data_IF_397582141219
#
_entry.id   IF_397582141219
#
_cell.length_a   1.000
_cell.length_b   1.000
_cell.length_c   1.000
_cell.angle_alpha   90.00
_cell.angle_beta   90.00
_cell.angle_gamma   90.00
#
_symmetry.space_group_name_H-M   'P 1'
#
loop_
_entity.id
_entity.type
_entity.pdbx_description
1 polymer ?
#
# COMPACT_ATOMS: atom_id res chain seq x y z
N UNK A 1 17.96 -16.38 -0.71
CA UNK A 1 16.65 -15.92 -1.22
C UNK A 1 16.12 -14.82 -0.19
N UNK A 2 14.76 -13.57 -0.33
CA UNK A 2 14.97 -12.66 0.23
C UNK A 2 13.20 -12.45 0.05
N UNK A 3 12.24 -12.37 0.86
CA UNK A 3 11.27 -12.25 0.41
C UNK A 3 10.57 -10.87 1.15
N UNK A 4 9.81 -10.30 0.53
CA UNK A 4 8.98 -9.08 0.71
C UNK A 4 7.49 -8.90 0.47
N UNK A 5 6.99 -8.26 1.52
CA UNK A 5 5.78 -7.59 1.42
C UNK A 5 5.33 -6.59 1.47
N UNK A 6 4.45 -5.75 0.71
CA UNK A 6 4.01 -4.45 0.64
C UNK A 6 2.26 -4.76 0.32
N UNK A 7 1.96 -3.70 0.49
CA UNK A 7 0.40 -3.21 0.56
C UNK A 7 -0.20 -2.33 -0.29
N UNK A 8 -1.37 -2.81 -1.38
CA UNK A 8 -1.52 -2.13 -2.54
C UNK A 8 -3.03 -1.44 -2.20
N UNK A 9 -3.25 -0.27 -2.56
CA UNK A 9 -4.43 -0.01 -2.45
C UNK A 9 -5.14 0.92 -4.00
N UNK A 10 -5.95 0.63 -4.30
CA UNK A 10 -6.50 1.19 -5.54
C UNK A 10 -7.37 2.34 -5.42
N UNK A 11 -6.60 3.60 -5.36
CA UNK A 11 -7.31 4.81 -5.60
C UNK A 11 -8.39 4.95 -6.36
N UNK A 12 -9.80 4.75 -6.33
CA UNK A 12 -10.79 4.92 -7.24
C UNK A 12 -10.81 5.99 -7.63
N UNK A 13 -11.59 5.99 -8.53
CA UNK A 13 -12.34 7.24 -9.31
C UNK A 13 -12.34 8.53 -8.44
N UNK A 14 -11.91 9.45 -8.87
CA UNK A 14 -11.33 10.43 -10.17
C UNK A 14 -9.83 9.77 -9.93
N UNK A 15 -9.17 9.84 -8.41
CA UNK A 15 -7.57 9.78 -8.95
C UNK A 15 -7.24 8.34 -9.80
N UNK A 16 -7.94 7.36 -9.90
CA UNK A 16 -7.90 5.95 -10.59
C UNK A 16 -6.35 5.45 -10.59
N UNK A 17 -5.76 5.85 -9.55
CA UNK A 17 -4.46 5.28 -9.31
C UNK A 17 -4.23 3.91 -8.43
N UNK A 18 -3.03 2.81 -8.84
CA UNK A 18 -2.50 2.29 -7.81
C UNK A 18 -1.84 2.54 -6.94
N UNK A 19 -1.88 2.63 -5.80
CA UNK A 19 -0.80 3.11 -4.77
C UNK A 19 -0.35 2.29 -3.89
N UNK A 20 0.94 2.36 -3.53
CA UNK A 20 1.73 1.07 -2.62
C UNK A 20 2.56 1.65 -1.39
N UNK A 21 2.40 0.57 -0.77
CA UNK A 21 3.17 1.45 0.74
C UNK A 21 4.65 0.83 0.48
N UNK A 22 5.68 1.45 1.34
CA UNK A 22 7.22 0.17 1.85
C UNK A 22 7.13 -1.13 1.06
N UNK A 23 8.13 -1.57 0.78
CA UNK A 23 8.64 -2.81 0.86
C UNK A 23 9.22 -3.15 2.37
N UNK A 24 8.38 -4.62 2.71
CA UNK A 24 9.08 -5.20 3.83
C UNK A 24 9.98 -6.50 3.72
N UNK A 25 11.41 -6.10 4.09
CA UNK A 25 11.61 -7.78 3.71
C UNK A 25 11.33 -8.27 5.14
N UNK A 26 10.74 -9.49 5.13
CA UNK A 26 10.08 -10.54 5.83
C UNK A 26 10.70 -11.92 6.35
N UNK A 27 11.75 -12.28 5.30
CA UNK A 27 12.72 -13.51 5.83
C UNK A 27 14.09 -13.02 4.61
N UNK A 28 15.12 -13.91 5.05
CA UNK A 28 16.13 -14.44 4.44
C UNK A 28 16.46 -15.93 4.74
N UNK A 29 16.79 -16.36 3.44
CA UNK A 29 17.15 -17.92 3.57
C UNK A 29 16.40 -18.37 1.99
N UNK A 30 16.71 -19.67 2.69
CA UNK A 30 16.02 -20.66 1.60
C UNK A 30 14.69 -21.59 2.25
N UNK A 31 13.33 -20.82 2.19
CA UNK A 31 12.39 -21.72 2.65
C UNK A 31 11.14 -21.95 1.88
N UNK A 32 10.76 -22.72 1.68
CA UNK A 32 9.15 -23.01 0.85
C UNK A 32 8.28 -22.27 2.20
N UNK A 33 7.43 -21.78 1.44
CA UNK A 33 6.07 -21.15 2.18
C UNK A 33 6.20 -20.60 3.30
N UNK A 34 7.32 -19.21 3.34
CA UNK A 34 7.11 -18.23 4.23
C UNK A 34 6.36 -17.38 3.84
N UNK A 35 5.17 -16.67 4.91
CA UNK A 35 4.10 -16.13 4.66
C UNK A 35 4.68 -14.76 5.67
N UNK A 36 4.75 -13.44 5.30
CA UNK A 36 4.95 -12.46 6.56
C UNK A 36 3.68 -12.48 7.50
N UNK A 37 3.85 -12.37 8.92
CA UNK A 37 3.16 -12.10 9.84
C UNK A 37 2.49 -10.88 9.83
N UNK A 38 1.09 -11.26 10.09
CA UNK A 38 -0.03 -9.88 10.64
C UNK A 38 0.87 -8.41 10.99
N UNK A 39 1.58 -8.45 12.14
CA UNK A 39 2.31 -7.63 11.96
C UNK A 39 3.46 -6.98 11.42
N UNK A 40 3.74 -7.69 11.11
CA UNK A 40 4.78 -7.10 9.67
C UNK A 40 4.28 -6.82 8.27
N UNK A 41 2.48 -7.32 8.23
CA UNK A 41 1.47 -6.55 7.51
C UNK A 41 1.28 -5.29 8.12
N UNK A 42 0.72 -5.33 9.19
CA UNK A 42 0.31 -3.96 9.85
C UNK A 42 1.18 -2.89 9.71
N UNK A 43 2.45 -2.90 10.20
CA UNK A 43 3.57 -1.84 9.93
C UNK A 43 3.63 -1.20 8.73
N UNK A 44 2.84 -1.60 7.47
CA UNK A 44 2.70 -1.38 6.65
C UNK A 44 1.78 -0.29 6.32
N UNK A 45 0.76 -0.39 7.03
CA UNK A 45 -0.54 0.85 7.10
C UNK A 45 -0.38 2.09 6.81
N UNK A 46 0.64 2.31 7.50
CA UNK A 46 0.97 3.96 7.95
C UNK A 46 1.35 4.85 6.33
N UNK A 47 2.40 3.96 6.06
CA UNK A 47 3.22 4.15 5.08
C UNK A 47 1.96 4.21 3.57
N UNK A 48 1.17 2.91 3.57
CA UNK A 48 0.52 3.10 2.37
C UNK A 48 -0.53 4.00 2.40
N UNK A 49 -1.58 4.72 3.86
CA UNK A 49 -2.10 5.64 4.09
C UNK A 49 -1.44 7.11 3.59
N UNK A 50 -0.47 7.44 3.87
CA UNK A 50 0.45 8.43 3.37
C UNK A 50 0.67 8.29 1.82
N UNK A 51 1.11 7.23 1.08
CA UNK A 51 1.08 7.05 -0.03
C UNK A 51 -0.45 7.17 -0.78
N UNK A 52 -1.72 7.19 -0.14
CA UNK A 52 -2.74 7.45 -0.92
C UNK A 52 -2.93 8.75 -0.90
N UNK A 53 -3.01 9.32 0.35
CA UNK A 53 -3.17 11.36 0.56
C UNK A 53 -2.55 11.69 -0.19
N UNK A 54 -0.89 11.39 -0.59
CA UNK A 54 -0.05 12.06 -1.41
C UNK A 54 -0.81 12.18 -2.58
N UNK A 55 -1.63 10.57 -3.25
CA UNK A 55 -2.14 10.63 -4.76
C UNK A 55 -3.21 11.18 -4.73
N UNK A 56 -4.42 11.74 -3.78
CA UNK A 56 -5.17 12.51 -3.53
C UNK A 56 -4.69 14.05 -3.50
N UNK A 57 -3.85 14.42 -2.93
CA UNK A 57 -3.28 15.64 -2.39
C UNK A 57 -2.55 16.20 -4.18
N UNK A 58 -2.01 15.05 -4.89
CA UNK A 58 -1.54 15.37 -6.22
C UNK A 58 -2.35 15.76 -7.00
N UNK A 59 -3.54 14.57 -7.30
CA UNK A 59 -4.87 15.30 -8.03
C UNK A 59 -5.45 16.61 -7.74
N UNK A 60 -5.81 16.92 -6.29
CA UNK A 60 -6.07 18.21 -6.44
C UNK A 60 -5.46 19.00 -6.32
N UNK A 61 -4.03 18.95 -6.44
CA UNK A 61 -3.48 20.47 -6.80
C UNK A 61 -4.11 20.42 -8.70
N UNK A 62 -3.90 19.51 -9.44
CA UNK A 62 -4.14 19.40 -10.73
C UNK A 62 -5.86 20.24 -10.93
N UNK A 63 -6.29 19.79 -9.86
CA UNK A 63 -7.89 20.00 -9.96
C UNK A 63 -8.76 20.52 -8.98
N UNK A 64 -8.21 21.76 -9.01
CA UNK A 64 -8.91 23.21 -7.94
C UNK A 64 -10.43 23.17 -7.93
N UNK A 65 -10.46 23.15 -8.76
CA UNK A 65 -12.14 23.62 -8.85
C UNK A 65 -13.12 22.54 -8.60
N UNK A 66 -12.44 20.85 -8.62
CA UNK A 66 -13.26 19.65 -8.21
C UNK A 66 -12.39 18.69 -7.56
N UNK A 67 -12.28 19.20 -6.34
CA UNK A 67 -11.05 18.07 -5.80
C UNK A 67 -11.87 16.86 -4.89
N UNK A 68 -10.96 16.07 -4.67
CA UNK A 68 -11.62 14.95 -4.00
C UNK A 68 -11.35 14.21 -2.68
N UNK A 69 -11.88 13.74 -1.99
CA UNK A 69 -11.81 13.45 -0.37
C UNK A 69 -11.15 12.18 -0.22
N UNK A 70 -9.62 12.10 -0.17
CA UNK A 70 -9.02 10.88 0.17
C UNK A 70 -9.96 9.90 1.31
N UNK A 71 -9.60 8.65 0.71
CA UNK A 71 -10.78 7.70 1.90
C UNK A 71 -10.70 7.29 3.43
N UNK A 72 -10.91 7.38 4.03
CA UNK A 72 -10.60 7.28 5.51
C UNK A 72 -9.78 5.88 6.00
N UNK A 73 -8.85 6.39 6.77
CA UNK A 73 -7.83 4.97 7.01
C UNK A 73 -8.00 4.03 7.13
N UNK A 74 -9.55 3.75 8.08
CA UNK A 74 -9.73 2.59 8.15
C UNK A 74 -10.28 1.74 7.02
N UNK A 75 -11.45 2.05 6.13
CA UNK A 75 -11.42 1.97 4.40
C UNK A 75 -10.41 1.55 3.75
N UNK A 76 -9.35 1.93 3.72
CA UNK A 76 -7.81 2.18 2.81
C UNK A 76 -7.19 0.66 3.41
N UNK A 77 -7.11 0.33 5.08
CA UNK A 77 -7.28 -0.64 5.95
C UNK A 77 -7.94 -1.85 5.13
N UNK A 78 -9.32 -1.46 4.65
CA UNK A 78 -10.14 -2.44 4.62
C UNK A 78 -10.28 -3.45 3.40
N UNK A 79 -9.26 -2.21 2.18
CA UNK A 79 -9.80 -2.44 1.07
C UNK A 79 -8.39 -2.61 0.14
N UNK A 80 -7.20 -2.46 1.05
CA UNK A 80 -5.73 -3.01 0.94
C UNK A 80 -5.91 -4.86 0.40
N UNK A 81 -4.97 -4.85 -0.69
CA UNK A 81 -4.75 -6.16 -0.93
C UNK A 81 -2.51 -6.16 -0.65
N UNK A 82 -2.65 -7.36 0.32
CA UNK A 82 -1.06 -7.71 0.87
C UNK A 82 -0.25 -8.50 -0.55
N UNK A 83 0.66 -8.02 -0.61
CA UNK A 83 1.38 -8.68 -2.28
C UNK A 83 2.86 -9.04 -1.46
N UNK A 84 3.01 -10.20 -2.05
CA UNK A 84 4.55 -11.08 -1.63
C UNK A 84 5.36 -11.10 -2.57
N UNK A 85 6.37 -11.02 -2.67
CA UNK A 85 7.66 -11.26 -3.99
C UNK A 85 8.97 -12.05 -2.99
N UNK A 86 9.79 -12.66 -3.98
CA UNK A 86 10.67 -13.38 -3.18
C UNK A 86 11.79 -13.04 -4.61
N UNK A 87 13.02 -12.75 -4.34
CA UNK A 87 14.22 -12.21 -4.90
C UNK A 87 15.37 -13.76 -4.39
N UNK A 88 16.09 -14.18 -5.79
CA UNK A 88 17.06 -14.96 -5.80
C UNK A 88 18.14 -13.68 -5.07
#
# INVERSE_FOLDING_TARGET
MKYYVWLEYYAASPVSKNVKSDELMYYDGHQHGVQPSQTQVNTLSQSLIGEVDSAYDTYNKAHVNNPASAPAPNVITADRTVKTRSAQ
#
